data_IF_522436524856
#
_entry.id   IF_522436524856
#
_cell.length_a   1.000
_cell.length_b   1.000
_cell.length_c   1.000
_cell.angle_alpha   90.00
_cell.angle_beta   90.00
_cell.angle_gamma   90.00
#
_symmetry.space_group_name_H-M   'P 1'
#
loop_
_entity.id
_entity.type
_entity.pdbx_description
1 polymer ?
#
# COMPACT_ATOMS: atom_id res chain seq x y z
N UNK A 1 1.32 18.36 21.25
CA UNK A 1 1.62 17.23 20.56
C UNK A 1 2.46 18.16 19.28
N UNK A 2 3.70 17.50 18.52
CA UNK A 2 4.52 18.05 17.66
C UNK A 2 3.88 17.86 15.90
N UNK A 3 3.13 16.77 15.83
CA UNK A 3 2.75 15.76 14.54
C UNK A 3 2.10 16.87 13.81
N UNK A 4 1.48 17.51 13.69
CA UNK A 4 0.51 18.43 13.08
C UNK A 4 1.60 19.61 12.28
N UNK A 5 2.93 19.78 12.87
CA UNK A 5 3.74 20.34 12.47
C UNK A 5 5.16 20.20 11.65
N UNK A 6 4.96 18.71 11.93
CA UNK A 6 6.06 17.51 11.36
C UNK A 6 5.52 17.08 9.92
N UNK A 7 5.16 17.66 8.92
CA UNK A 7 4.38 17.25 7.38
C UNK A 7 5.52 16.22 6.70
N UNK A 8 6.78 16.17 7.14
CA UNK A 8 7.64 16.17 6.07
C UNK A 8 7.97 14.81 7.14
N UNK A 9 8.04 14.61 8.17
CA UNK A 9 8.34 13.77 8.90
C UNK A 9 7.27 12.52 8.92
N UNK A 10 5.98 12.99 8.00
CA UNK A 10 4.88 11.89 8.16
C UNK A 10 5.10 11.38 6.09
N UNK A 11 5.73 12.30 5.90
CA UNK A 11 5.90 12.11 4.18
C UNK A 11 7.07 11.22 3.90
N UNK A 12 7.95 11.07 4.71
CA UNK A 12 9.08 10.01 5.65
C UNK A 12 8.64 8.61 5.42
N UNK A 13 7.56 8.40 6.47
CA UNK A 13 6.84 7.54 7.47
C UNK A 13 6.33 6.66 6.02
N UNK A 14 5.34 7.62 5.32
CA UNK A 14 4.50 7.29 4.37
C UNK A 14 5.02 6.21 2.63
N UNK A 15 6.81 6.56 2.82
CA UNK A 15 7.52 6.39 2.02
C UNK A 15 8.40 5.44 2.35
N UNK A 16 8.65 5.37 3.56
CA UNK A 16 9.68 4.07 3.92
C UNK A 16 8.33 3.04 3.80
N UNK A 17 6.71 3.27 4.09
CA UNK A 17 6.12 2.06 3.97
C UNK A 17 6.28 1.50 2.54
N UNK A 18 6.14 1.97 1.62
CA UNK A 18 5.82 2.66 -0.13
C UNK A 18 7.27 2.01 -0.30
N UNK A 19 8.41 2.31 0.30
CA UNK A 19 9.70 2.45 -0.84
C UNK A 19 9.92 0.60 -0.28
N UNK A 20 9.94 -0.25 1.30
CA UNK A 20 10.25 -1.22 1.58
C UNK A 20 9.16 -1.49 2.76
N UNK A 21 7.69 -2.10 2.31
CA UNK A 21 7.18 -2.79 2.96
C UNK A 21 7.00 -3.70 3.83
N UNK A 22 7.35 -3.32 4.93
CA UNK A 22 7.76 -5.05 5.78
C UNK A 22 7.29 -6.53 5.77
N UNK A 23 6.32 -6.15 4.93
CA UNK A 23 5.35 -7.77 4.82
C UNK A 23 5.13 -7.58 2.85
N UNK A 24 5.59 -7.98 2.16
CA UNK A 24 5.64 -7.90 0.70
C UNK A 24 4.50 -8.21 -0.15
N UNK A 25 4.44 -9.67 0.58
CA UNK A 25 3.38 -10.30 0.22
C UNK A 25 2.19 -10.51 1.52
N UNK A 26 2.24 -9.71 2.04
CA UNK A 26 0.89 -9.78 3.35
C UNK A 26 1.11 -10.70 4.06
N UNK A 27 0.09 -11.36 5.10
CA UNK A 27 -0.11 -12.67 5.43
C UNK A 27 -0.91 -13.66 4.12
N UNK A 28 -0.46 -14.64 4.43
CA UNK A 28 -1.54 -15.32 3.23
C UNK A 28 -2.89 -15.87 3.60
N UNK A 29 -4.10 -15.73 2.96
CA UNK A 29 -5.71 -15.89 3.48
C UNK A 29 -5.79 -17.17 2.13
N UNK A 30 -6.71 -17.71 3.00
CA UNK A 30 -6.93 -19.02 2.70
C UNK A 30 -8.44 -18.87 2.11
N UNK A 31 -9.21 -19.53 1.02
CA UNK A 31 -10.80 -19.07 0.74
C UNK A 31 -11.51 -20.12 1.65
N UNK A 32 -12.37 -19.56 2.16
CA UNK A 32 -13.30 -20.55 3.05
C UNK A 32 -14.81 -21.41 2.26
N UNK A 33 -14.78 -21.33 0.97
CA UNK A 33 -15.26 -22.24 0.28
C UNK A 33 -14.93 -21.64 -1.44
N UNK A 34 -15.33 -22.92 -2.24
CA UNK A 34 -14.98 -22.41 -3.86
C UNK A 34 -15.55 -21.02 -3.92
N UNK A 35 -14.57 -20.42 -5.14
CA UNK A 35 -15.18 -19.43 -5.38
C UNK A 35 -14.49 -18.79 -7.34
N UNK A 36 -15.31 -18.08 -7.66
CA UNK A 36 -14.58 -17.20 -9.13
C UNK A 36 -14.06 -16.37 -8.76
N UNK A 37 -12.84 -15.76 -9.33
CA UNK A 37 -12.68 -14.80 -9.90
C UNK A 37 -12.12 -14.36 -11.02
N UNK A 38 -12.53 -13.41 -11.86
CA UNK A 38 -12.24 -12.98 -13.07
C UNK A 38 -12.74 -13.74 -14.41
N UNK A 39 -13.16 -14.25 -14.05
CA UNK A 39 -13.85 -16.11 -14.74
C UNK A 39 -12.75 -17.20 -14.21
N UNK A 40 -12.02 -17.08 -13.31
CA UNK A 40 -11.18 -18.56 -12.87
C UNK A 40 -11.30 -18.57 -11.47
N UNK A 41 -11.72 -19.99 -11.45
CA UNK A 41 -12.32 -20.96 -10.04
C UNK A 41 -11.04 -21.30 -9.65
N UNK A 42 -11.76 -21.19 -8.01
CA UNK A 42 -10.47 -21.79 -7.23
C UNK A 42 -11.56 -22.37 -6.04
N UNK A 43 -10.54 -23.49 -5.83
CA UNK A 43 -11.46 -24.55 -5.11
C UNK A 43 -11.39 -23.88 -3.41
N UNK A 44 -12.32 -24.23 -2.27
CA UNK A 44 -12.23 -24.07 -1.01
C UNK A 44 -10.59 -25.02 -0.38
N UNK A 45 -10.18 -23.54 0.56
CA UNK A 45 -8.56 -24.01 1.27
C UNK A 45 -7.22 -23.05 0.04
N UNK A 46 -7.87 -22.91 -1.31
CA UNK A 46 -6.66 -21.89 -2.07
C UNK A 46 -6.07 -21.22 -1.44
N UNK A 47 -4.80 -21.16 -1.11
CA UNK A 47 -4.04 -19.89 -0.57
C UNK A 47 -3.66 -18.96 -1.09
N UNK A 48 -4.07 -17.85 -1.08
CA UNK A 48 -3.76 -16.59 -1.45
C UNK A 48 -2.61 -15.47 -0.83
N UNK A 49 -2.03 -14.88 -1.91
CA UNK A 49 -0.69 -13.53 -1.53
C UNK A 49 -1.56 -12.50 -1.63
N UNK A 50 -1.48 -11.39 -1.23
CA UNK A 50 -1.44 -10.27 -1.77
C UNK A 50 -0.16 -8.92 -1.82
N UNK A 51 0.68 -9.25 -3.44
CA UNK A 51 1.88 -8.81 -3.36
C UNK A 51 1.29 -7.21 -3.10
N UNK A 52 2.03 -6.99 -2.34
CA UNK A 52 1.65 -5.56 -1.71
C UNK A 52 2.77 -4.72 -1.84
N UNK A 53 3.89 -5.61 -2.20
CA UNK A 53 5.13 -4.44 -3.09
C UNK A 53 4.96 -4.06 -3.96
N UNK A 54 3.90 -4.99 -4.98
CA UNK A 54 3.92 -4.76 -6.31
C UNK A 54 3.12 -3.77 -6.29
N UNK A 55 1.93 -3.83 -5.81
CA UNK A 55 0.93 -2.92 -5.65
C UNK A 55 1.44 -1.03 -5.33
N UNK A 56 2.76 -1.03 -4.59
CA UNK A 56 3.31 0.12 -3.79
C UNK A 56 4.37 0.34 -4.78
N UNK A 57 4.72 0.04 -6.30
CA UNK A 57 5.66 -0.34 -7.29
C UNK A 57 5.43 -0.04 -8.27
N UNK A 58 3.71 0.31 -8.53
CA UNK A 58 3.03 0.53 -9.61
C UNK A 58 3.43 1.81 -10.23
N UNK A 59 4.11 1.81 -11.32
CA UNK A 59 4.54 2.68 -11.74
C UNK A 59 2.97 4.06 -12.53
N UNK A 60 2.03 3.97 -12.62
CA UNK A 60 1.35 4.21 -12.86
C UNK A 60 0.75 5.12 -11.77
N UNK A 61 0.94 4.38 -10.69
CA UNK A 61 0.41 4.95 -9.33
C UNK A 61 1.53 6.10 -8.10
N UNK A 62 2.40 5.19 -8.53
CA UNK A 62 3.96 5.72 -8.14
C UNK A 62 4.67 5.80 -9.30
N UNK A 63 5.16 7.03 -9.55
CA UNK A 63 6.01 7.08 -10.89
C UNK A 63 7.97 7.05 -10.25
N UNK A 64 8.14 6.38 -10.60
CA UNK A 64 9.54 6.40 -10.06
C UNK A 64 9.73 5.50 -8.51
N UNK A 65 8.76 4.29 -8.90
CA UNK A 65 8.39 3.68 -7.60
C UNK A 65 10.33 3.29 -7.01
N UNK A 66 10.89 3.28 -7.48
CA UNK A 66 12.81 2.84 -7.10
C UNK A 66 13.23 4.29 -6.28
N UNK A 67 12.71 5.22 -6.47
CA UNK A 67 13.59 6.42 -5.79
C UNK A 67 12.97 6.56 -4.70
N UNK A 68 13.43 6.81 -3.76
CA UNK A 68 13.04 7.02 -2.73
C UNK A 68 12.98 8.60 -2.08
N UNK A 69 11.50 9.26 -2.45
CA UNK A 69 10.69 10.86 -2.86
C UNK A 69 9.97 10.98 -1.33
N UNK A 70 9.94 11.28 -0.21
CA UNK A 70 9.10 11.78 0.34
C UNK A 70 7.83 12.88 -0.05
N UNK A 71 8.45 13.40 -0.74
CA UNK A 71 7.65 14.50 -1.38
C UNK A 71 6.41 14.26 -2.42
N UNK A 72 6.39 12.92 -2.80
CA UNK A 72 5.72 12.67 -4.02
C UNK A 72 4.42 12.41 -2.72
N UNK A 73 4.08 13.09 -1.30
CA UNK A 73 2.88 13.15 -0.55
C UNK A 73 2.52 14.42 0.00
N UNK A 74 3.30 14.95 -0.70
CA UNK A 74 3.32 16.78 0.04
C UNK A 74 2.94 17.66 -1.47
N UNK A 75 1.89 18.36 -1.17
CA UNK A 75 1.48 19.47 -1.37
C UNK A 75 2.24 20.88 -1.84
N UNK A 76 1.91 22.16 -2.26
CA UNK A 76 3.09 22.64 -3.01
C UNK A 76 3.09 23.62 -1.69
N UNK A 77 2.66 23.60 -0.57
CA UNK A 77 2.83 24.30 0.51
C UNK A 77 3.37 23.51 1.59
N UNK A 78 4.12 22.42 1.27
CA UNK A 78 4.32 21.56 2.33
C UNK A 78 3.55 20.48 3.11
N UNK A 79 2.52 20.33 3.19
CA UNK A 79 1.47 19.29 3.91
C UNK A 79 1.22 18.25 2.96
N UNK A 80 0.56 17.13 4.21
CA UNK A 80 0.05 16.00 3.43
C UNK A 80 -1.00 15.89 2.38
N UNK A 81 -0.70 15.69 1.33
CA UNK A 81 -1.93 15.59 0.15
C UNK A 81 -3.02 15.00 0.56
N UNK A 82 -4.35 15.11 0.33
CA UNK A 82 -4.92 14.04 0.19
C UNK A 82 -4.88 12.83 -0.85
N UNK A 83 -5.05 11.54 -0.44
CA UNK A 83 -4.90 10.56 -1.42
C UNK A 83 -5.80 9.57 -1.57
N UNK A 84 -6.16 9.03 -2.34
CA UNK A 84 -7.12 7.93 -2.29
C UNK A 84 -6.46 6.91 -1.51
N UNK A 85 -7.61 5.91 -1.26
CA UNK A 85 -7.24 4.75 -0.71
C UNK A 85 -6.31 3.79 -1.59
N UNK A 86 -6.14 3.72 -2.47
CA UNK A 86 -5.11 3.30 -3.53
C UNK A 86 -3.41 3.87 -3.92
N UNK A 87 -3.75 5.11 -3.34
CA UNK A 87 -2.37 5.63 -3.20
C UNK A 87 -2.03 5.97 -1.85
N UNK A 88 -2.32 5.81 -0.73
CA UNK A 88 -2.06 5.71 0.69
C UNK A 88 -1.34 4.21 1.09
N UNK A 89 0.00 4.20 1.36
CA UNK A 89 1.04 3.43 1.60
C UNK A 89 0.17 2.61 2.59
N UNK A 90 -0.40 2.93 3.80
CA UNK A 90 -0.90 3.35 5.28
C UNK A 90 -1.98 2.21 5.23
N UNK A 91 -2.84 2.38 3.73
CA UNK A 91 -3.93 1.67 3.58
C UNK A 91 -3.69 0.39 2.81
N UNK A 92 -2.91 0.25 1.83
CA UNK A 92 -2.13 -0.80 1.27
C UNK A 92 -1.52 -1.81 2.02
N UNK A 93 -0.29 -1.36 2.51
CA UNK A 93 0.77 -1.67 3.36
C UNK A 93 0.07 -2.79 5.31
N UNK A 94 -1.00 -2.73 5.22
CA UNK A 94 -1.23 -2.53 6.66
C UNK A 94 -2.27 -4.12 6.34
N UNK A 95 -3.06 -4.17 5.35
CA UNK A 95 -3.69 -5.41 4.59
C UNK A 95 -5.37 -4.63 4.21
N UNK A 96 -6.10 -5.33 4.16
CA UNK A 96 -7.66 -4.87 3.93
C UNK A 96 -8.63 -6.03 3.64
N UNK A 97 -9.80 -5.04 3.91
CA UNK A 97 -11.06 -6.10 4.10
C UNK A 97 -11.06 -6.17 5.38
N UNK A 98 -11.54 -7.65 5.82
CA UNK A 98 -11.56 -7.81 7.24
C UNK A 98 -10.22 -8.57 7.74
N UNK A 99 -8.93 -8.52 7.30
CA UNK A 99 -7.87 -8.72 7.72
C UNK A 99 -6.83 -7.65 7.33
#
# INVERSE_FOLDING_TARGET
ADRPNLPYIDAIVLEVLRWHPAVPLGLAHRLSQDDVYRGYYFSQGTVFWANIWTMLHDEIIFPDPSRFMPERYLDEHGRLKSMSRFEDPAVIGFGFGRR
#
